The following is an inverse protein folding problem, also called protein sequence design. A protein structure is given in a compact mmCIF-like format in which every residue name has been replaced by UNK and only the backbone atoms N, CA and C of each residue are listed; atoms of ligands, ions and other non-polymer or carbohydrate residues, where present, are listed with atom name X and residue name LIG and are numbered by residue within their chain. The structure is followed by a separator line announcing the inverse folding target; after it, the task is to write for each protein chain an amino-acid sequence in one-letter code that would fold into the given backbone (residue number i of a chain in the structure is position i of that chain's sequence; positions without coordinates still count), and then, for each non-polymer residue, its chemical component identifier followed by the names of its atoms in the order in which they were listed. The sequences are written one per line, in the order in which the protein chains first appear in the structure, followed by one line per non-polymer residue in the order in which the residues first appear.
data_IF_965878924765
#
_entry.id   IF_965878924765
#
_cell.length_a   1.000
_cell.length_b   1.000
_cell.length_c   1.000
_cell.angle_alpha   90.00
_cell.angle_beta   90.00
_cell.angle_gamma   90.00
#
_symmetry.space_group_name_H-M   'P 1'
#
loop_
_entity.id
_entity.type
_entity.pdbx_description
1 polymer ?
#
# COMPACT_ATOMS: atom_id res chain seq x y z
N UNK A 1 14.98 28.68 -21.71
CA UNK A 1 13.52 29.24 -21.65
C UNK A 1 13.14 30.18 -23.21
N UNK A 2 12.77 29.45 -23.75
CA UNK A 2 12.37 30.25 -25.26
C UNK A 2 11.01 30.15 -25.36
N UNK A 3 10.12 31.73 -25.68
CA UNK A 3 9.23 32.02 -25.56
C UNK A 3 8.55 31.18 -26.21
N UNK A 4 7.22 30.75 -25.86
CA UNK A 4 6.26 29.79 -26.85
C UNK A 4 5.25 31.53 -26.93
N UNK A 5 5.37 31.20 -28.41
CA UNK A 5 4.35 32.64 -28.43
C UNK A 5 3.24 32.78 -28.42
N UNK A 6 2.15 33.74 -28.57
CA UNK A 6 1.21 33.91 -28.31
C UNK A 6 0.64 33.52 -29.72
N UNK A 7 -0.22 31.84 -29.45
CA UNK A 7 -0.72 31.29 -30.72
C UNK A 7 -2.42 31.67 -30.72
N UNK A 8 -2.78 32.97 -30.37
CA UNK A 8 -3.92 33.12 -30.43
C UNK A 8 -4.37 33.43 -31.79
N UNK A 9 -5.29 32.29 -32.15
CA UNK A 9 -5.74 32.19 -33.56
C UNK A 9 -5.15 31.61 -34.55
N UNK A 10 -3.96 30.77 -34.50
CA UNK A 10 -4.04 29.74 -35.71
C UNK A 10 -5.09 28.67 -35.40
N UNK A 11 -5.78 28.87 -36.64
CA UNK A 11 -6.59 27.81 -36.91
C UNK A 11 -5.99 26.48 -37.21
N UNK A 12 -6.53 25.49 -36.26
CA UNK A 12 -5.91 24.03 -36.58
C UNK A 12 -6.32 23.27 -37.83
N UNK A 13 -5.90 23.20 -38.54
CA UNK A 13 -5.91 22.18 -39.77
C UNK A 13 -7.19 21.01 -39.77
N UNK A 14 -8.17 21.21 -40.56
CA UNK A 14 -8.93 20.81 -40.61
C UNK A 14 -8.42 18.87 -40.54
N UNK A 15 -7.44 19.05 -41.24
CA UNK A 15 -6.90 17.71 -41.13
C UNK A 15 -6.14 16.83 -40.11
N UNK A 16 -6.13 17.80 -39.01
CA UNK A 16 -5.49 17.84 -37.52
C UNK A 16 -6.58 17.04 -36.90
N UNK A 17 -8.22 17.58 -36.91
CA UNK A 17 -9.29 17.44 -36.18
C UNK A 17 -9.98 16.12 -36.42
N UNK A 18 -9.75 15.94 -37.79
CA UNK A 18 -10.16 14.64 -38.12
C UNK A 18 -9.28 13.57 -37.50
N UNK A 19 -8.00 13.61 -37.52
CA UNK A 19 -7.02 12.42 -37.48
C UNK A 19 -7.25 12.83 -35.48
N UNK A 20 -7.27 13.98 -35.11
CA UNK A 20 -7.70 13.56 -33.65
C UNK A 20 -9.19 13.00 -33.43
N UNK A 21 -10.09 13.14 -34.06
CA UNK A 21 -10.85 12.47 -34.06
C UNK A 21 -11.28 11.03 -34.13
N UNK A 22 -9.76 10.41 -35.00
CA UNK A 22 -10.20 9.23 -35.31
C UNK A 22 -9.41 7.88 -33.96
N UNK A 23 -8.80 8.86 -33.18
CA UNK A 23 -8.74 7.68 -32.02
C UNK A 23 -9.89 7.88 -30.85
N UNK A 24 -9.50 6.34 -31.25
CA UNK A 24 -11.20 5.98 -29.82
C UNK A 24 -10.71 6.34 -28.23
N UNK A 25 -9.34 6.95 -28.09
CA UNK A 25 -9.64 7.34 -26.46
C UNK A 25 -9.91 8.62 -26.46
N UNK A 26 -9.91 9.26 -25.57
CA UNK A 26 -10.09 10.65 -24.65
C UNK A 26 -8.86 11.43 -25.37
N UNK A 27 -8.66 12.32 -26.66
CA UNK A 27 -7.56 12.85 -26.62
C UNK A 27 -7.55 15.04 -26.79
N UNK A 28 -7.48 15.44 -26.23
CA UNK A 28 -7.12 16.97 -26.16
C UNK A 28 -5.86 17.83 -27.02
N UNK A 29 -5.75 18.57 -27.38
CA UNK A 29 -4.32 19.49 -27.55
C UNK A 29 -4.55 20.54 -26.69
N UNK A 30 -3.34 20.89 -26.71
CA UNK A 30 -3.36 21.86 -25.62
C UNK A 30 -2.40 23.00 -25.91
N UNK A 31 -2.44 24.17 -25.67
CA UNK A 31 -1.25 25.34 -25.77
C UNK A 31 -0.42 25.05 -25.07
N UNK A 32 0.64 26.61 -24.80
CA UNK A 32 1.48 26.32 -23.58
C UNK A 32 1.19 27.22 -22.18
N UNK A 33 -0.57 27.81 -21.90
CA UNK A 33 -1.32 28.17 -21.21
C UNK A 33 -1.75 27.48 -20.65
N UNK A 34 -1.95 25.84 -20.98
CA UNK A 34 -2.92 24.80 -20.36
C UNK A 34 -4.52 24.99 -21.03
N UNK A 35 -4.69 25.53 -22.20
CA UNK A 35 -5.90 25.80 -23.24
C UNK A 35 -5.93 24.70 -24.01
N UNK A 36 -7.29 24.39 -23.39
CA UNK A 36 -7.79 23.11 -25.07
C UNK A 36 -8.00 23.81 -26.29
N UNK A 37 -6.89 23.88 -26.93
CA UNK A 37 -7.27 24.08 -28.57
C UNK A 37 -8.05 23.44 -29.54
N UNK A 38 -8.36 22.13 -29.29
CA UNK A 38 -8.85 20.69 -29.67
C UNK A 38 -9.25 19.71 -28.67
N UNK A 39 -10.22 19.08 -29.17
CA UNK A 39 -10.96 17.91 -28.22
C UNK A 39 -11.54 16.75 -29.30
N UNK A 40 -11.34 15.82 -28.97
CA UNK A 40 -12.14 14.58 -29.63
C UNK A 40 -13.44 14.50 -29.27
N UNK A 41 -14.18 13.65 -30.07
CA UNK A 41 -15.57 13.21 -29.94
C UNK A 41 -15.32 12.41 -28.58
N UNK A 42 -13.91 11.51 -27.79
CA UNK A 42 -14.56 10.56 -27.29
C UNK A 42 -14.16 11.62 -25.77
N UNK A 43 -13.23 12.21 -25.80
CA UNK A 43 -13.01 13.36 -24.42
C UNK A 43 -14.67 14.01 -24.30
N UNK A 44 -15.26 14.77 -25.45
CA UNK A 44 -16.38 15.27 -25.34
C UNK A 44 -17.89 14.78 -24.87
N UNK A 45 -17.40 13.24 -25.12
CA UNK A 45 -18.32 12.20 -24.26
C UNK A 45 -18.04 11.71 -22.73
N UNK A 46 -17.14 12.03 -22.72
CA UNK A 46 -17.02 12.21 -21.01
C UNK A 46 -16.53 13.30 -19.97
N UNK A 47 -16.13 14.26 -20.62
CA UNK A 47 -15.97 15.38 -19.65
C UNK A 47 -16.82 16.63 -20.64
N UNK A 48 -17.24 16.54 -21.86
CA UNK A 48 -17.99 17.65 -22.68
C UNK A 48 -19.54 18.01 -22.39
N UNK A 49 -20.20 17.67 -21.14
CA UNK A 49 -21.99 17.56 -21.28
C UNK A 49 -22.23 18.96 -21.44
N UNK A 50 -22.51 19.28 -22.75
CA UNK A 50 -23.16 20.10 -23.48
C UNK A 50 -22.00 21.96 -23.04
N UNK A 51 -21.00 21.24 -23.07
CA UNK A 51 -19.81 22.38 -22.41
C UNK A 51 -19.13 22.71 -23.76
N UNK A 52 -19.25 23.88 -24.15
CA UNK A 52 -18.09 24.25 -25.41
C UNK A 52 -16.45 24.23 -24.40
N UNK A 53 -15.68 23.57 -24.58
CA UNK A 53 -14.25 22.96 -23.83
C UNK A 53 -13.41 23.59 -24.94
N UNK A 54 -13.76 24.58 -25.82
CA UNK A 54 -12.07 24.95 -26.57
C UNK A 54 -12.11 26.14 -25.90
N UNK A 55 -10.81 26.69 -25.40
CA UNK A 55 -10.70 27.66 -25.10
C UNK A 55 -10.55 27.99 -23.40
N UNK A 56 -11.26 26.57 -23.04
CA UNK A 56 -11.15 26.52 -21.22
C UNK A 56 -10.05 26.11 -20.93
N UNK A 57 -9.77 25.88 -19.66
CA UNK A 57 -8.65 25.18 -18.96
C UNK A 57 -8.29 23.38 -18.84
N UNK A 58 -7.65 23.06 -19.06
CA UNK A 58 -7.64 21.62 -19.11
C UNK A 58 -7.89 20.79 -16.88
N UNK A 59 -7.21 21.86 -16.50
CA UNK A 59 -7.43 22.09 -14.96
C UNK A 59 -8.92 22.23 -14.41
N UNK A 60 -9.12 23.11 -15.34
CA UNK A 60 -11.01 23.47 -15.04
C UNK A 60 -11.65 22.34 -15.31
N UNK A 61 -11.76 22.09 -16.02
CA UNK A 61 -12.72 20.81 -17.08
C UNK A 61 -12.83 19.31 -16.28
N UNK A 62 -11.16 18.83 -16.28
CA UNK A 62 -11.07 17.83 -15.82
C UNK A 62 -10.98 17.39 -14.64
N UNK A 63 -10.10 18.31 -13.61
CA UNK A 63 -9.79 18.44 -11.88
C UNK A 63 -11.29 19.10 -11.32
N UNK A 64 -11.88 20.13 -11.76
CA UNK A 64 -12.54 21.31 -11.49
C UNK A 64 -11.58 22.23 -10.60
N UNK A 65 -10.04 22.17 -10.49
CA UNK A 65 -9.41 22.85 -10.43
C UNK A 65 -9.41 24.72 -11.01
N UNK A 66 -9.43 26.22 -9.95
CA UNK A 66 -9.04 27.24 -10.28
C UNK A 66 -7.66 27.06 -10.96
N UNK A 67 -6.77 26.46 -10.50
CA UNK A 67 -5.35 26.63 -11.12
C UNK A 67 -4.49 25.27 -11.74
N UNK A 68 -3.49 25.50 -12.20
CA UNK A 68 -3.03 24.24 -13.15
C UNK A 68 -3.00 23.02 -11.73
N UNK A 69 -2.69 21.99 -11.53
CA UNK A 69 -2.34 20.59 -11.32
C UNK A 69 -1.41 20.51 -10.12
N UNK A 70 -0.02 21.06 -10.74
CA UNK A 70 1.46 21.44 -10.10
C UNK A 70 0.74 22.62 -8.84
N UNK A 71 0.22 23.42 -8.97
CA UNK A 71 0.15 24.86 -8.15
C UNK A 71 -0.75 24.18 -7.52
N UNK A 72 -1.87 23.29 -7.30
CA UNK A 72 -2.97 22.24 -6.48
C UNK A 72 -2.10 21.13 -5.64
N UNK A 73 -0.94 20.89 -5.86
CA UNK A 73 -0.01 19.95 -5.07
C UNK A 73 -0.41 18.56 -5.60
N UNK A 74 -0.67 18.47 -6.69
CA UNK A 74 -0.56 17.25 -8.12
C UNK A 74 0.74 16.87 -8.89
N UNK A 75 1.22 16.24 -9.74
CA UNK A 75 2.03 16.18 -10.60
C UNK A 75 1.60 16.67 -12.12
N UNK A 76 1.81 17.72 -12.83
CA UNK A 76 1.08 17.96 -14.32
C UNK A 76 2.06 17.35 -15.44
N UNK A 77 1.30 16.06 -15.83
CA UNK A 77 2.37 16.05 -17.13
C UNK A 77 2.25 16.90 -17.89
N UNK A 78 1.51 18.08 -18.21
CA UNK A 78 1.73 19.04 -19.30
C UNK A 78 2.96 20.07 -18.69
N UNK A 79 3.03 20.46 -17.75
CA UNK A 79 4.06 21.03 -17.25
C UNK A 79 5.55 20.27 -17.05
N UNK A 80 5.41 19.23 -16.91
CA UNK A 80 6.43 18.11 -16.89
C UNK A 80 7.00 17.70 -18.39
N UNK A 81 6.16 17.81 -19.63
CA UNK A 81 6.39 18.21 -20.86
C UNK A 81 6.72 18.95 -21.30
N UNK A 82 6.51 20.42 -21.10
CA UNK A 82 6.77 21.66 -21.18
C UNK A 82 8.48 21.53 -20.91
N UNK A 83 7.98 21.60 -19.65
CA UNK A 83 9.94 21.60 -18.67
C UNK A 83 11.15 20.40 -19.07
N UNK A 84 10.36 19.52 -20.19
CA UNK A 84 11.96 18.48 -20.23
C UNK A 84 11.78 18.39 -21.68
N UNK A 85 10.52 18.80 -22.66
CA UNK A 85 10.68 18.52 -24.32
C UNK A 85 10.21 17.23 -24.28
N UNK A 86 10.15 16.10 -23.81
CA UNK A 86 9.69 14.47 -24.01
C UNK A 86 8.53 14.10 -23.09
N UNK A 87 7.56 13.38 -23.71
CA UNK A 87 6.25 12.85 -23.43
C UNK A 87 6.60 12.90 -21.67
N UNK A 88 5.62 13.05 -21.15
CA UNK A 88 5.17 12.26 -19.87
C UNK A 88 3.58 12.01 -19.44
N UNK A 89 3.60 11.49 -18.16
CA UNK A 89 2.70 10.35 -18.00
C UNK A 89 2.59 10.58 -15.96
N UNK A 90 1.48 10.95 -16.02
CA UNK A 90 0.92 11.02 -14.25
C UNK A 90 -0.72 10.24 -14.61
N UNK A 91 -0.69 9.84 -12.84
CA UNK A 91 -1.71 9.33 -12.30
C UNK A 91 -2.93 10.30 -11.75
N UNK A 92 -3.42 10.86 -12.44
CA UNK A 92 -4.24 11.45 -11.89
C UNK A 92 -6.22 11.12 -11.37
N UNK A 93 -6.44 12.14 -10.70
CA UNK A 93 -7.77 11.44 -10.66
C UNK A 93 -9.25 12.78 -10.78
N UNK A 94 -9.71 12.39 -12.29
CA UNK A 94 -10.36 13.07 -13.24
C UNK A 94 -12.15 13.23 -12.48
N UNK A 95 -12.57 14.47 -12.89
CA UNK A 95 -14.07 14.20 -12.39
C UNK A 95 -14.77 14.03 -13.98
N UNK A 96 -15.57 12.28 -13.98
CA UNK A 96 -16.33 12.35 -15.18
C UNK A 96 -17.94 12.27 -14.86
N UNK A 97 -18.24 12.06 -16.01
CA UNK A 97 -19.47 11.94 -15.60
C UNK A 97 -20.43 10.73 -14.99
N UNK A 98 -19.29 9.77 -15.06
CA UNK A 98 -19.49 9.05 -13.96
C UNK A 98 -18.93 9.03 -12.30
N UNK A 99 -18.11 9.93 -12.14
CA UNK A 99 -17.84 10.61 -11.06
C UNK A 99 -16.58 10.66 -10.83
N UNK A 100 -15.72 10.57 -9.88
CA UNK A 100 -14.57 10.62 -9.65
C UNK A 100 -13.55 9.62 -10.15
N UNK A 101 -12.70 9.45 -11.12
CA UNK A 101 -12.03 8.16 -11.84
C UNK A 101 -10.49 8.39 -11.66
N UNK A 102 -9.51 6.95 -11.24
CA UNK A 102 -8.34 7.08 -12.07
C UNK A 102 -8.19 7.34 -13.40
N UNK A 103 -7.50 8.21 -13.68
CA UNK A 103 -7.24 8.49 -15.54
C UNK A 103 -5.41 8.58 -15.22
N UNK A 104 -4.78 7.86 -16.31
CA UNK A 104 -3.71 7.93 -16.48
C UNK A 104 -3.47 9.21 -17.64
N UNK A 105 -2.80 10.14 -17.70
CA UNK A 105 -3.22 10.83 -18.23
C UNK A 105 -1.09 11.08 -18.87
N UNK A 106 -1.25 10.89 -20.05
CA UNK A 106 0.14 11.15 -21.20
C UNK A 106 -0.11 12.23 -21.60
N UNK A 107 0.83 12.97 -21.96
CA UNK A 107 1.20 13.88 -22.71
C UNK A 107 2.33 14.13 -23.54
N UNK A 108 2.24 14.39 -24.90
CA UNK A 108 3.69 14.78 -25.72
C UNK A 108 3.22 15.67 -26.33
N UNK A 109 4.73 16.24 -26.95
CA UNK A 109 4.80 17.95 -27.70
C UNK A 109 4.55 17.44 -29.13
N UNK A 110 3.93 17.94 -29.58
CA UNK A 110 3.74 18.16 -31.04
C UNK A 110 4.46 19.16 -31.65
N UNK A 111 5.04 18.76 -32.40
CA UNK A 111 6.15 20.07 -33.25
C UNK A 111 5.70 19.96 -35.02
N UNK A 112 5.82 21.29 -35.06
CA UNK A 112 6.29 21.36 -36.86
C UNK A 112 7.15 20.97 -36.91
N UNK A 113 7.39 21.21 -38.29
CA UNK A 113 8.15 21.23 -39.56
C UNK A 113 10.05 21.54 -39.15
N UNK A 114 9.63 22.89 -38.24
CA UNK A 114 11.43 23.06 -37.57
C UNK A 114 11.52 22.56 -36.30
N UNK A 115 10.81 21.77 -36.04
CA UNK A 115 10.81 20.77 -34.93
C UNK A 115 10.79 21.43 -33.31
N UNK A 116 9.98 22.32 -33.34
CA UNK A 116 9.57 23.73 -32.60
C UNK A 116 8.06 23.17 -31.85
N UNK A 117 7.87 22.82 -30.33
CA UNK A 117 6.55 22.58 -30.19
C UNK A 117 5.26 23.62 -30.18
N UNK A 118 4.37 23.86 -30.68
CA UNK A 118 3.36 24.19 -31.02
C UNK A 118 2.33 23.97 -30.23
N UNK A 119 1.70 22.82 -30.08
CA UNK A 119 1.08 22.44 -29.19
C UNK A 119 1.25 21.09 -28.16
N UNK A 120 0.56 20.68 -26.90
CA UNK A 120 0.97 18.82 -26.56
C UNK A 120 -0.62 18.45 -26.64
N UNK A 121 -0.27 16.96 -26.75
CA UNK A 121 -1.32 16.05 -27.06
C UNK A 121 -1.75 15.48 -25.78
N UNK A 122 -2.51 15.61 -25.13
CA UNK A 122 -2.87 14.81 -24.25
C UNK A 122 -3.73 14.01 -24.23
N UNK A 123 -3.55 12.56 -23.71
CA UNK A 123 -4.07 11.40 -24.11
C UNK A 123 -4.68 10.72 -22.94
N UNK A 124 -5.61 10.17 -22.47
CA UNK A 124 -6.39 9.49 -21.31
C UNK A 124 -7.28 8.42 -21.40
N UNK A 125 -6.05 7.71 -20.30
CA UNK A 125 -6.30 6.29 -19.99
C UNK A 125 -6.97 5.80 -18.89
N UNK A 126 -8.62 5.45 -18.94
CA UNK A 126 -9.09 5.34 -17.69
C UNK A 126 -8.81 4.31 -17.02
N UNK A 127 -7.98 3.80 -15.70
CA UNK A 127 -7.83 2.90 -15.01
C UNK A 127 -9.59 2.18 -14.77
N UNK A 128 -10.15 1.68 -15.48
CA UNK A 128 -10.81 0.48 -15.55
C UNK A 128 -9.97 -0.68 -14.16
N UNK A 129 -10.87 -0.43 -12.97
CA UNK A 129 -10.62 -1.48 -11.71
C UNK A 129 -11.10 -2.84 -12.89
N UNK A 130 -10.72 -3.95 -12.80
CA UNK A 130 -10.82 -5.24 -13.66
C UNK A 130 -11.99 -5.59 -12.68
N UNK A 131 -12.99 -6.15 -13.89
CA UNK A 131 -14.43 -6.54 -13.54
C UNK A 131 -14.32 -8.01 -12.26
N UNK A 132 -13.30 -8.07 -11.60
CA UNK A 132 -13.31 -9.18 -10.27
C UNK A 132 -14.20 -8.54 -9.77
N UNK A 133 -14.51 -10.05 -8.40
CA UNK A 133 -15.13 -9.33 -7.82
C UNK A 133 -15.50 -8.18 -6.97
N UNK A 134 -16.55 -7.85 -6.60
CA UNK A 134 -16.38 -6.35 -6.31
C UNK A 134 -15.02 -5.72 -4.64
N UNK A 135 -15.20 -7.31 -3.77
CA UNK A 135 -14.22 -7.22 -2.89
C UNK A 135 -13.10 -6.82 -3.32
N UNK A 136 -12.37 -7.07 -4.33
CA UNK A 136 -10.90 -6.83 -5.22
C UNK A 136 -11.05 -5.22 -5.64
N UNK A 137 -11.98 -4.35 -5.72
CA UNK A 137 -11.65 -3.31 -5.48
C UNK A 137 -11.02 -2.07 -4.71
N UNK A 138 -9.70 -1.84 -5.01
CA UNK A 138 -8.82 -0.84 -4.84
C UNK A 138 -9.88 0.75 -4.45
N UNK A 139 -10.14 1.15 -3.14
CA UNK A 139 -10.66 2.19 -2.90
C UNK A 139 -10.09 3.61 -2.03
N UNK A 140 -9.30 4.38 -3.04
CA UNK A 140 -8.69 5.48 -2.31
C UNK A 140 -8.40 6.62 -3.58
N UNK A 141 -8.38 7.97 -3.10
CA UNK A 141 -7.75 9.40 -4.33
C UNK A 141 -6.73 10.15 -3.51
N UNK A 142 -6.45 9.74 -2.52
CA UNK A 142 -5.63 10.41 -1.28
C UNK A 142 -4.08 10.27 -2.81
N UNK A 143 -3.33 11.54 -2.25
CA UNK A 143 -1.92 11.63 -3.12
C UNK A 143 -1.11 10.28 -2.77
N UNK A 144 -1.35 10.28 -1.61
CA UNK A 144 -0.21 8.44 -1.23
C UNK A 144 -0.64 7.10 -1.99
N UNK A 145 -2.11 6.90 -2.09
CA UNK A 145 -2.67 5.99 -2.52
C UNK A 145 -2.82 6.06 -4.05
N UNK A 146 -2.84 6.99 -4.63
CA UNK A 146 -2.59 7.33 -5.96
C UNK A 146 -0.96 7.15 -6.62
N UNK A 147 -0.13 7.64 -5.66
CA UNK A 147 1.13 7.07 -6.11
C UNK A 147 1.56 5.67 -6.30
N UNK A 148 0.95 4.78 -5.21
CA UNK A 148 1.55 3.30 -4.94
C UNK A 148 0.54 3.02 -6.43
N UNK A 149 -0.74 3.33 -6.90
CA UNK A 149 -1.15 2.77 -7.61
C UNK A 149 -0.61 3.33 -9.19
N UNK A 150 0.05 4.36 -9.41
CA UNK A 150 0.83 4.70 -10.17
C UNK A 150 1.77 3.85 -10.70
N UNK A 151 2.83 3.43 -9.42
CA UNK A 151 3.43 2.97 -9.71
C UNK A 151 3.35 1.18 -9.82
N UNK A 152 2.09 0.86 -9.80
CA UNK A 152 2.07 -0.71 -10.27
C UNK A 152 1.29 -0.65 -11.38
N UNK A 153 0.34 0.85 -12.43
CA UNK A 153 0.30 0.31 -13.25
C UNK A 153 1.27 0.58 -14.35
N UNK A 154 2.20 1.42 -13.51
CA UNK A 154 3.77 1.69 -14.47
C UNK A 154 4.49 0.57 -14.95
N UNK A 155 4.49 -0.44 -13.62
CA UNK A 155 5.35 -2.00 -13.93
C UNK A 155 4.45 -3.00 -14.26
N UNK A 156 2.69 -2.90 -13.98
CA UNK A 156 1.54 -3.87 -14.80
C UNK A 156 2.54 -4.07 -16.32
N UNK A 157 2.73 -3.55 -17.06
CA UNK A 157 3.24 -3.84 -18.80
C UNK A 157 4.40 -4.43 -18.87
N UNK A 158 4.99 -4.40 -17.66
CA UNK A 158 6.60 -5.33 -17.54
C UNK A 158 6.55 -6.50 -16.94
N UNK A 159 7.89 -7.24 -17.52
CA UNK A 159 7.58 -8.88 -17.04
C UNK A 159 8.71 -8.46 -15.46
N UNK A 160 9.40 -7.44 -15.07
CA UNK A 160 10.12 -7.59 -14.13
C UNK A 160 9.11 -7.86 -13.11
N UNK A 161 10.04 -8.30 -11.75
CA UNK A 161 9.41 -8.52 -10.85
C UNK A 161 9.28 -7.47 -9.98
N UNK A 162 7.96 -7.68 -9.41
CA UNK A 162 7.33 -6.19 -8.04
C UNK A 162 7.87 -6.90 -6.75
N UNK A 163 8.12 -6.01 -6.16
CA UNK A 163 8.95 -6.18 -4.46
C UNK A 163 7.53 -5.30 -3.63
N UNK A 164 6.22 -5.61 -3.00
CA UNK A 164 5.18 -4.51 -2.37
C UNK A 164 6.04 -4.44 -0.76
N UNK A 165 6.01 -3.75 -0.37
CA UNK A 165 6.41 -2.84 1.07
C UNK A 165 5.59 -2.48 1.77
N UNK A 166 4.87 -2.87 3.11
CA UNK A 166 4.11 -1.81 3.59
C UNK A 166 3.76 -3.65 4.71
N UNK A 167 3.10 -2.62 5.87
CA UNK A 167 2.13 -2.88 6.80
C UNK A 167 1.17 -4.34 6.89
N UNK A 168 1.53 -5.28 8.06
CA UNK A 168 0.08 -5.95 7.97
C UNK A 168 -0.63 -5.19 7.92
N UNK A 169 -1.77 -5.68 6.83
CA UNK A 169 -3.64 -4.97 6.65
C UNK A 169 -3.62 -3.58 5.68
N UNK A 170 -2.67 -3.67 4.41
CA UNK A 170 -2.40 -2.45 3.90
C UNK A 170 -3.33 -2.48 2.66
N UNK A 171 -3.13 -3.99 2.15
CA UNK A 171 -3.57 -4.45 0.75
C UNK A 171 -2.89 -4.93 -0.27
N UNK A 172 -1.30 -5.68 0.71
CA UNK A 172 -0.66 -6.01 -0.43
C UNK A 172 -1.39 -6.76 -1.51
N UNK A 173 -2.36 -7.97 -1.76
CA UNK A 173 -2.86 -8.77 -2.23
C UNK A 173 -3.57 -8.02 -3.06
N UNK A 174 -4.20 -7.52 -2.71
CA UNK A 174 -5.62 -6.74 -3.69
C UNK A 174 -4.17 -5.63 -4.74
N UNK A 175 -3.25 -5.09 -4.20
CA UNK A 175 -2.28 -4.53 -5.69
C UNK A 175 -1.37 -5.47 -5.84
N UNK A 176 -1.28 -6.73 -5.47
CA UNK A 176 -0.69 -7.80 -6.56
C UNK A 176 -1.69 -8.18 -7.60
N UNK A 177 -3.15 -8.44 -7.23
CA UNK A 177 -4.02 -8.66 -8.23
C UNK A 177 -4.02 -7.70 -9.43
N UNK A 178 -4.44 -6.61 -8.59
CA UNK A 178 -4.54 -5.18 -9.66
C UNK A 178 -3.38 -4.86 -10.60
N UNK A 179 -2.19 -5.47 -10.74
CA UNK A 179 -0.53 -5.68 -10.99
C UNK A 179 -0.64 -6.60 -12.15
N UNK A 180 -1.23 -7.70 -11.94
CA UNK A 180 -2.01 -9.15 -12.68
C UNK A 180 -3.02 -8.55 -13.91
N UNK A 181 -4.00 -8.04 -13.19
CA UNK A 181 -5.37 -7.85 -14.26
C UNK A 181 -4.63 -6.71 -15.03
N UNK A 182 -4.04 -5.60 -14.83
CA UNK A 182 -3.48 -4.77 -15.53
C UNK A 182 -2.49 -5.31 -16.75
N UNK A 183 -1.62 -6.08 -16.49
CA UNK A 183 -0.49 -6.76 -17.28
C UNK A 183 -1.25 -7.77 -18.59
N UNK A 184 -0.07 -8.10 -19.43
CA UNK A 184 -0.47 -9.21 -20.61
C UNK A 184 -0.69 -10.37 -19.81
N UNK A 185 -0.59 -10.43 -18.60
CA UNK A 185 -0.75 -12.04 -18.45
C UNK A 185 -2.16 -12.18 -17.17
N UNK A 186 -3.07 -10.63 -17.50
CA UNK A 186 -4.35 -10.89 -17.41
C UNK A 186 -5.37 -12.06 -17.22
N UNK A 187 -5.29 -12.77 -18.23
CA UNK A 187 -6.22 -13.90 -18.91
C UNK A 187 -5.31 -15.13 -18.48
N UNK A 188 -4.66 -15.35 -17.81
CA UNK A 188 -3.79 -16.53 -17.35
C UNK A 188 -3.99 -16.59 -15.73
N UNK A 189 -3.40 -17.61 -15.10
CA UNK A 189 -3.38 -18.13 -13.73
C UNK A 189 -2.23 -17.06 -13.29
N UNK A 190 -3.65 -16.62 -11.74
CA UNK A 190 -2.83 -15.68 -9.95
C UNK A 190 -2.54 -17.03 -9.21
N UNK A 191 -1.34 -17.38 -8.93
CA UNK A 191 -1.10 -17.94 -7.28
C UNK A 191 -0.90 -17.25 -6.76
N UNK A 192 -1.57 -17.25 -5.56
CA UNK A 192 -1.08 -16.66 -4.49
C UNK A 192 -0.42 -17.69 -3.34
N UNK A 193 0.24 -17.22 -2.32
CA UNK A 193 1.31 -18.42 -1.81
C UNK A 193 1.15 -17.35 -0.13
N UNK A 194 0.80 -17.78 1.20
CA UNK A 194 1.50 -16.84 2.12
C UNK A 194 2.54 -18.16 2.63
N UNK A 195 3.76 -17.68 2.53
CA UNK A 195 4.77 -17.78 3.38
C UNK A 195 4.95 -18.02 4.71
N UNK A 196 4.36 -17.19 5.76
CA UNK A 196 4.48 -17.73 6.80
C UNK A 196 3.87 -19.25 7.70
N UNK A 197 4.87 -19.37 8.41
CA UNK A 197 4.29 -20.75 9.02
C UNK A 197 4.50 -21.97 8.08
N UNK A 198 5.34 -21.66 6.71
CA UNK A 198 5.60 -23.37 6.30
C UNK A 198 7.03 -23.55 6.61
N UNK A 199 6.85 -25.31 6.59
CA UNK A 199 8.12 -26.06 7.10
C UNK A 199 8.52 -26.29 5.82
N UNK A 200 9.99 -26.42 5.66
CA UNK A 200 10.72 -26.58 4.48
C UNK A 200 10.36 -27.83 3.51
N UNK A 201 9.85 -28.49 4.18
CA UNK A 201 9.10 -29.84 3.39
C UNK A 201 8.09 -29.44 2.37
N UNK A 202 6.91 -28.81 3.25
CA UNK A 202 5.72 -28.09 2.95
C UNK A 202 5.97 -27.45 1.88
N UNK A 203 6.66 -26.24 1.97
CA UNK A 203 6.77 -25.21 0.86
C UNK A 203 7.37 -26.34 -0.55
N UNK A 204 8.56 -27.24 -0.13
CA UNK A 204 8.70 -27.79 -1.47
C UNK A 204 7.85 -28.55 -2.29
N UNK A 205 7.23 -29.47 -1.41
CA UNK A 205 6.02 -30.43 -1.69
C UNK A 205 5.12 -29.17 -2.53
N UNK A 206 4.53 -28.18 -1.87
CA UNK A 206 3.41 -27.09 -2.21
C UNK A 206 4.03 -26.46 -3.72
N UNK A 207 5.10 -25.95 -3.50
CA UNK A 207 5.77 -25.18 -4.66
C UNK A 207 6.12 -25.84 -5.97
N UNK A 208 6.90 -27.13 -5.77
CA UNK A 208 7.24 -27.98 -6.77
C UNK A 208 6.70 -28.93 -7.43
N UNK A 209 5.98 -29.52 -5.95
CA UNK A 209 5.08 -30.77 -6.12
C UNK A 209 6.11 -32.02 -6.05
N UNK A 210 5.86 -33.16 -6.60
CA UNK A 210 6.51 -34.49 -6.45
C UNK A 210 6.27 -35.50 -6.88
N UNK A 211 6.76 -36.52 -7.00
CA UNK A 211 6.75 -38.03 -7.36
C UNK A 211 6.04 -38.72 -6.66
N UNK A 212 5.63 -39.85 -7.24
CA UNK A 212 5.24 -41.19 -6.66
C UNK A 212 6.42 -41.49 -5.56
N UNK A 213 6.44 -41.84 -4.32
CA UNK A 213 7.98 -42.25 -3.46
C UNK A 213 8.27 -41.64 -3.35
N UNK A 214 8.30 -39.89 -3.23
CA UNK A 214 9.43 -39.14 -2.80
C UNK A 214 9.77 -38.77 -1.04
N UNK A 215 8.57 -39.22 -0.36
CA UNK A 215 8.46 -39.36 0.65
C UNK A 215 7.08 -40.42 1.54
N UNK A 216 7.39 -40.61 2.83
CA UNK A 216 6.60 -41.87 3.36
C UNK A 216 4.83 -41.18 3.19
N UNK A 217 3.96 -41.21 2.46
CA UNK A 217 3.00 -41.24 2.47
C UNK A 217 2.96 -40.68 0.71
N UNK A 218 3.77 -40.65 -0.06
CA UNK A 218 3.73 -39.93 -1.37
C UNK A 218 2.68 -40.59 -2.40
N UNK A 219 1.64 -41.11 -1.95
CA UNK A 219 0.77 -42.34 -2.86
C UNK A 219 0.70 -42.40 -4.40
N UNK A 220 0.57 -40.99 -4.79
CA UNK A 220 0.76 -40.35 -6.03
C UNK A 220 1.51 -39.36 -6.10
N UNK A 221 1.56 -38.93 -7.51
CA UNK A 221 2.00 -37.60 -8.44
C UNK A 221 1.37 -36.54 -7.75
N UNK A 222 2.03 -35.03 -7.39
CA UNK A 222 1.06 -33.67 -7.10
C UNK A 222 2.07 -32.53 -7.76
N UNK A 223 1.19 -32.14 -8.40
CA UNK A 223 1.15 -31.07 -9.58
C UNK A 223 1.72 -29.51 -8.49
N UNK A 224 2.73 -28.81 -8.37
CA UNK A 224 3.35 -27.89 -7.67
C UNK A 224 2.76 -26.53 -8.26
N UNK A 225 3.02 -25.69 -7.25
CA UNK A 225 2.28 -24.38 -7.48
C UNK A 225 3.05 -23.55 -9.31
N UNK A 226 4.44 -24.14 -9.23
CA UNK A 226 4.65 -23.25 -9.50
C UNK A 226 4.46 -24.00 -11.56
N UNK A 227 4.30 -24.74 -11.31
CA UNK A 227 3.41 -25.76 -12.70
C UNK A 227 1.81 -25.28 -12.88
N UNK A 228 1.57 -25.18 -11.91
CA UNK A 228 -0.36 -25.12 -11.93
C UNK A 228 -0.38 -23.13 -12.50
N UNK A 229 0.97 -22.32 -11.77
CA UNK A 229 1.28 -20.88 -12.19
C UNK A 229 1.17 -20.80 -13.99
N UNK A 230 1.85 -21.71 -14.39
CA UNK A 230 2.48 -21.67 -16.09
C UNK A 230 2.16 -20.43 -16.90
N UNK A 231 2.45 -19.59 -17.34
CA UNK A 231 2.49 -18.27 -18.17
C UNK A 231 1.31 -17.20 -17.42
N UNK A 232 1.73 -17.37 -16.01
CA UNK A 232 0.55 -16.60 -15.34
C UNK A 232 1.67 -15.72 -14.14
N UNK A 233 1.21 -15.24 -13.08
CA UNK A 233 1.82 -15.03 -12.14
C UNK A 233 1.47 -15.42 -10.51
N UNK A 234 2.56 -15.43 -9.77
CA UNK A 234 2.94 -15.99 -8.65
C UNK A 234 3.01 -15.30 -7.76
N UNK A 235 1.85 -14.89 -6.63
CA UNK A 235 2.55 -13.56 -5.77
C UNK A 235 2.74 -14.58 -4.35
N UNK A 236 3.84 -14.36 -3.93
CA UNK A 236 4.46 -14.87 -2.71
C UNK A 236 4.21 -13.61 -1.74
N UNK A 237 3.31 -14.04 -0.48
CA UNK A 237 3.21 -13.17 0.37
C UNK A 237 4.51 -13.23 1.67
N UNK A 238 4.46 -12.34 2.49
CA UNK A 238 5.86 -12.61 3.89
C UNK A 238 6.94 -13.41 3.33
N UNK A 239 7.36 -12.90 2.24
CA UNK A 239 8.71 -13.50 1.36
C UNK A 239 9.95 -13.63 2.77
N UNK A 240 9.60 -12.23 3.48
CA UNK A 240 11.12 -12.23 4.37
C UNK A 240 11.19 -13.20 5.80
N UNK A 241 9.71 -14.20 5.80
CA UNK A 241 9.92 -15.11 6.65
C UNK A 241 10.10 -16.70 5.97
N UNK A 242 10.73 -16.48 4.63
CA UNK A 242 11.52 -17.71 3.83
C UNK A 242 13.00 -17.54 4.63
N UNK A 243 12.90 -19.11 5.26
CA UNK A 243 14.29 -19.75 5.59
C UNK A 243 14.87 -19.66 5.10
N UNK A 244 16.54 -19.14 5.55
CA UNK A 244 17.58 -19.01 4.63
C UNK A 244 17.88 -20.49 3.16
N UNK A 245 17.27 -21.86 3.85
CA UNK A 245 17.55 -22.62 3.08
C UNK A 245 17.05 -22.37 1.96
N UNK A 246 15.34 -22.05 1.79
CA UNK A 246 14.68 -22.09 0.79
C UNK A 246 14.58 -21.19 -0.18
N UNK A 247 15.19 -20.45 0.42
CA UNK A 247 15.92 -18.82 -0.06
C UNK A 247 16.46 -19.12 -1.37
N UNK A 248 17.63 -20.18 -0.95
CA UNK A 248 18.58 -20.39 -2.23
C UNK A 248 17.56 -21.73 -3.23
N UNK A 249 16.37 -21.76 -3.05
CA UNK A 249 15.76 -22.48 -4.11
C UNK A 249 14.75 -21.76 -4.91
N UNK A 250 14.71 -20.73 -4.52
CA UNK A 250 13.49 -19.63 -4.75
C UNK A 250 14.46 -18.30 -5.81
N UNK A 251 15.98 -18.16 -5.16
CA UNK A 251 16.92 -17.88 -6.54
C UNK A 251 16.68 -18.45 -7.46
N UNK A 252 17.36 -19.95 -7.30
CA UNK A 252 17.36 -21.23 -8.75
C UNK A 252 16.33 -20.91 -9.68
N UNK A 253 15.35 -20.84 -9.33
CA UNK A 253 13.68 -20.94 -9.97
C UNK A 253 13.96 -19.63 -10.76
N UNK A 254 14.32 -18.83 -10.29
CA UNK A 254 13.91 -17.49 -10.75
C UNK A 254 15.54 -17.13 -11.96
N UNK A 255 16.49 -17.94 -11.30
CA UNK A 255 17.51 -17.38 -12.41
C UNK A 255 17.77 -18.26 -13.41
N UNK A 256 17.38 -19.98 -12.95
CA UNK A 256 17.80 -20.91 -13.90
C UNK A 256 16.44 -21.42 -14.73
N UNK A 257 15.38 -20.74 -14.38
CA UNK A 257 14.22 -20.65 -15.34
C UNK A 257 13.63 -21.93 -15.05
N UNK A 258 14.47 -23.12 -14.12
CA UNK A 258 14.15 -24.45 -14.39
C UNK A 258 13.86 -25.09 -13.06
N UNK A 259 13.37 -26.41 -12.73
CA UNK A 259 13.03 -26.71 -11.29
C UNK A 259 12.59 -27.89 -11.35
N UNK A 260 12.81 -29.05 -9.95
CA UNK A 260 12.51 -30.22 -10.16
C UNK A 260 11.73 -30.50 -9.44
N UNK A 261 10.46 -31.25 -9.47
CA UNK A 261 9.68 -32.28 -8.22
C UNK A 261 10.64 -32.29 -7.45
N UNK A 262 9.65 -32.58 -6.27
CA UNK A 262 10.41 -34.29 -5.37
C UNK A 262 10.37 -35.04 -5.17
N UNK A 263 11.73 -35.55 -5.07
CA UNK A 263 12.24 -37.09 -5.60
C UNK A 263 11.98 -37.38 -6.95
N UNK A 264 12.31 -36.37 -7.71
CA UNK A 264 12.06 -36.15 -9.31
C UNK A 264 13.68 -35.76 -9.99
N UNK A 265 13.93 -36.46 -11.02
CA UNK A 265 14.98 -36.09 -11.73
C UNK A 265 15.31 -35.56 -12.90
N UNK A 266 14.19 -35.23 -13.79
CA UNK A 266 13.61 -34.59 -14.64
C UNK A 266 13.28 -32.72 -14.62
N UNK A 267 14.40 -32.07 -15.40
CA UNK A 267 13.99 -30.90 -15.38
C UNK A 267 13.01 -29.75 -15.76
N UNK A 268 11.81 -29.61 -15.29
CA UNK A 268 11.13 -28.76 -15.68
C UNK A 268 11.35 -27.21 -15.71
N UNK A 269 10.52 -26.26 -16.75
CA UNK A 269 10.75 -25.10 -17.25
C UNK A 269 9.57 -24.23 -16.25
N UNK A 270 10.53 -23.29 -15.65
CA UNK A 270 9.68 -22.17 -14.78
C UNK A 270 8.94 -20.87 -15.60
N UNK A 271 7.91 -20.92 -16.07
CA UNK A 271 7.37 -19.41 -16.85
C UNK A 271 6.14 -19.11 -15.72
N UNK A 272 6.91 -17.85 -15.18
CA UNK A 272 5.48 -17.29 -14.48
C UNK A 272 6.19 -15.73 -14.43
N UNK A 273 5.58 -14.56 -13.86
CA UNK A 273 5.72 -13.50 -13.23
C UNK A 273 5.75 -13.51 -11.96
N UNK A 274 6.43 -12.63 -11.54
CA UNK A 274 6.85 -12.96 -9.63
C UNK A 274 6.32 -11.31 -9.16
N UNK A 275 5.29 -11.46 -8.22
CA UNK A 275 5.02 -10.38 -7.44
C UNK A 275 5.64 -10.66 -5.97
N UNK A 276 6.30 -10.54 -5.14
CA UNK A 276 6.62 -10.44 -3.75
C UNK A 276 6.19 -9.05 -2.75
N UNK A 277 5.61 -9.68 -1.64
CA UNK A 277 5.48 -9.01 -0.64
C UNK A 277 6.32 -9.23 0.94
N UNK A 278 6.05 -8.11 1.26
CA UNK A 278 6.47 -8.22 2.81
C UNK A 278 6.28 -7.36 3.59
N UNK A 279 6.31 -6.87 5.13
CA UNK A 279 6.22 -5.84 6.04
C UNK A 279 7.33 -5.88 6.37
N UNK A 280 8.56 -6.98 6.14
CA UNK A 280 9.89 -6.86 7.23
C UNK A 280 10.93 -5.59 6.12
N UNK A 281 11.88 -4.91 7.18
CA UNK A 281 13.08 -4.28 6.14
C UNK A 281 14.03 -5.47 5.75
N UNK A 282 13.94 -6.23 4.34
CA UNK A 282 14.48 -6.94 3.68
C UNK A 282 15.79 -6.78 3.72
N UNK A 283 16.41 -5.73 3.26
CA UNK A 283 17.64 -4.73 3.35
C UNK A 283 18.15 -4.64 4.72
N UNK A 284 17.78 -4.61 6.01
CA UNK A 284 18.43 -5.07 7.25
C UNK A 284 18.45 -6.46 7.21
N UNK A 285 17.57 -7.30 7.02
CA UNK A 285 17.69 -8.65 7.14
C UNK A 285 18.97 -9.31 6.68
N UNK A 286 19.26 -8.47 5.28
CA UNK A 286 20.41 -8.88 4.37
C UNK A 286 21.67 -8.47 5.26
N UNK A 287 20.94 -7.50 6.19
CA UNK A 287 22.72 -7.01 6.79
C UNK A 287 23.26 -7.77 8.07
N UNK A 288 21.58 -8.11 8.66
CA UNK A 288 22.00 -9.28 9.99
C UNK A 288 21.92 -10.59 9.57
N UNK A 289 22.61 -11.18 8.06
CA UNK A 289 22.48 -11.83 7.62
C UNK A 289 21.51 -13.26 7.57
N UNK A 290 20.23 -12.60 7.89
CA UNK A 290 19.03 -13.92 7.95
C UNK A 290 18.22 -13.40 6.29
N UNK A 291 18.06 -13.14 5.74
CA UNK A 291 17.93 -12.98 4.31
C UNK A 291 19.26 -12.62 3.12
N UNK A 292 19.47 -13.70 2.30
CA UNK A 292 20.46 -13.40 1.39
C UNK A 292 20.21 -12.05 -0.07
N UNK A 293 21.32 -11.33 0.04
CA UNK A 293 21.58 -10.55 -0.90
C UNK A 293 21.61 -10.48 -1.93
N UNK A 294 21.81 -11.88 -2.57
CA UNK A 294 21.50 -12.03 -3.99
C UNK A 294 20.16 -11.84 -4.51
N UNK A 295 19.40 -13.03 -3.56
CA UNK A 295 17.52 -13.09 -3.52
C UNK A 295 17.02 -11.70 -3.37
N UNK A 296 17.46 -11.02 -2.69
CA UNK A 296 17.11 -9.17 -2.16
C UNK A 296 17.14 -8.94 -3.62
N UNK A 297 18.21 -8.76 -4.16
CA UNK A 297 18.49 -8.12 -5.56
C UNK A 297 17.65 -8.45 -7.05
N UNK A 298 17.33 -9.74 -6.82
CA UNK A 298 16.96 -10.38 -7.75
C UNK A 298 14.83 -10.14 -7.99
N UNK A 299 14.22 -10.13 -6.37
CA UNK A 299 12.99 -9.80 -6.14
C UNK A 299 12.82 -8.09 -6.04
N UNK A 300 13.78 -7.56 -5.90
CA UNK A 300 13.59 -5.90 -5.49
C UNK A 300 14.16 -5.25 -6.57
N UNK A 301 13.61 -5.75 -7.78
CA UNK A 301 13.76 -5.29 -9.10
C UNK A 301 12.93 -3.77 -9.48
N UNK A 302 11.42 -4.07 -8.80
CA UNK A 302 10.53 -2.76 -8.71
C UNK A 302 9.70 -2.51 -7.51
N UNK A 303 10.34 -1.93 -6.33
CA UNK A 303 9.82 -1.48 -4.77
C UNK A 303 8.40 -0.91 -5.32
N UNK A 304 7.59 -1.30 -4.69
CA UNK A 304 6.68 -0.52 -4.43
C UNK A 304 5.92 -0.38 -2.94
N UNK A 305 6.18 0.85 -2.53
CA UNK A 305 5.65 0.91 -0.81
C UNK A 305 3.94 1.45 -0.85
N UNK A 306 3.46 0.51 0.15
CA UNK A 306 1.88 0.64 0.42
C UNK A 306 1.89 1.36 1.35
N UNK A 307 1.45 2.76 1.11
CA UNK A 307 1.00 3.69 2.18
C UNK A 307 0.01 2.83 3.54
N UNK A 308 0.22 2.96 4.86
CA UNK A 308 -0.36 2.65 5.91
C UNK A 308 -2.15 3.80 6.07
N UNK A 309 -2.18 3.27 6.55
CA UNK A 309 -4.24 3.83 6.93
C UNK A 309 -4.04 5.29 7.14
N UNK A 310 -3.18 5.79 8.04
CA UNK A 310 -3.08 6.72 8.89
C UNK A 310 -2.32 7.66 7.88
N UNK A 311 -1.74 7.56 6.99
CA UNK A 311 -0.89 8.58 5.70
C UNK A 311 -2.12 8.94 4.26
N UNK A 312 -3.15 8.24 4.72
CA UNK A 312 -4.42 8.26 3.88
C UNK A 312 -5.71 8.15 4.37
N UNK A 313 -5.72 8.93 5.58
CA UNK A 313 -6.87 8.79 6.19
C UNK A 313 -7.94 10.08 5.40
N UNK A 314 -7.77 10.79 4.34
CA UNK A 314 -8.72 11.56 3.26
C UNK A 314 -9.59 10.48 2.89
N UNK A 315 -9.33 8.84 2.74
CA UNK A 315 -9.73 8.07 2.04
C UNK A 315 -10.49 7.21 2.90
N UNK A 316 -10.06 7.67 4.10
CA UNK A 316 -10.83 6.60 5.24
C UNK A 316 -12.55 6.63 5.09
N UNK A 317 -13.49 8.02 4.91
CA UNK A 317 -14.87 7.46 4.70
C UNK A 317 -15.65 7.18 3.60
N UNK A 318 -14.97 6.96 2.59
CA UNK A 318 -15.48 6.53 1.11
C UNK A 318 -14.58 4.61 1.64
N UNK A 319 -13.28 4.51 1.86
CA UNK A 319 -13.24 3.40 2.13
C UNK A 319 -14.08 2.41 2.83
N UNK A 320 -14.30 3.06 4.46
CA UNK A 320 -15.30 2.57 5.50
C UNK A 320 -16.90 2.39 4.69
N UNK A 321 -17.33 3.43 3.53
CA UNK A 321 -18.39 2.82 3.25
C UNK A 321 -18.51 1.69 2.85
N UNK A 322 -17.66 1.94 1.58
CA UNK A 322 -17.30 0.53 0.99
C UNK A 322 -17.12 -0.67 1.47
N UNK A 323 -16.42 -0.64 2.31
CA UNK A 323 -16.14 -1.89 3.18
C UNK A 323 -17.64 -2.42 4.32
N UNK A 324 -18.58 -1.11 4.59
CA UNK A 324 -20.23 -1.40 5.11
C UNK A 324 -21.04 -2.40 4.18
N UNK A 325 -20.55 -1.67 3.00
CA UNK A 325 -21.58 -2.10 1.48
C UNK A 325 -21.27 -3.55 1.12
N UNK A 326 -19.85 -4.07 1.75
CA UNK A 326 -19.29 -5.78 1.56
C UNK A 326 -19.82 -6.25 2.54
N UNK A 327 -19.72 -6.20 3.98
CA UNK A 327 -20.25 -6.64 4.69
C UNK A 327 -21.61 -6.92 5.39
N UNK A 328 -22.69 -5.78 4.42
CA UNK A 328 -23.91 -6.26 4.50
C UNK A 328 -24.53 -5.43 3.62
N UNK A 329 -25.10 -6.31 2.14
CA UNK A 329 -25.45 -5.59 1.01
C UNK A 329 -26.90 -5.74 1.12
N UNK A 330 -27.68 -5.52 2.02
CA UNK A 330 -29.01 -5.39 2.60
C UNK A 330 -29.43 -4.07 3.11
N UNK A 331 -28.74 -3.53 3.76
CA UNK A 331 -28.74 -2.69 4.84
C UNK A 331 -28.28 -1.29 4.46
N UNK A 332 -28.85 -0.37 4.22
CA UNK A 332 -28.04 0.93 3.94
C UNK A 332 -27.47 1.48 5.46
N UNK A 333 -26.31 0.95 5.32
CA UNK A 333 -25.69 1.44 6.92
C UNK A 333 -25.23 2.48 6.52
N UNK A 334 -25.02 3.33 7.77
CA UNK A 334 -24.23 4.83 8.22
C UNK A 334 -23.36 4.95 9.07
N UNK A 335 -22.21 5.70 8.81
CA UNK A 335 -21.70 6.22 10.16
C UNK A 335 -22.08 7.43 10.21
N UNK A 336 -22.44 7.82 11.63
CA UNK A 336 -22.59 8.84 12.32
C UNK A 336 -21.41 9.96 12.63
N UNK A 337 -21.56 10.93 12.27
CA UNK A 337 -20.32 12.19 12.45
C UNK A 337 -19.70 12.14 13.46
N UNK A 338 -19.52 11.77 14.38
CA UNK A 338 -18.94 11.53 15.84
C UNK A 338 -18.18 9.94 15.29
N UNK A 339 -19.06 9.23 15.46
CA UNK A 339 -18.25 7.71 14.77
C UNK A 339 -17.25 7.54 13.87
N UNK A 340 -17.69 8.60 12.76
CA UNK A 340 -16.38 8.81 11.42
C UNK A 340 -15.49 9.40 12.24
N UNK A 341 -15.84 11.16 13.61
CA UNK A 341 -14.15 11.78 14.00
C UNK A 341 -13.97 11.08 14.91
N UNK A 342 -14.15 9.99 15.44
CA UNK A 342 -13.55 8.51 16.56
C UNK A 342 -12.64 7.91 15.73
N UNK A 343 -13.17 7.62 14.16
CA UNK A 343 -12.40 6.71 13.88
C UNK A 343 -11.21 7.47 13.18
N UNK A 344 -11.34 8.60 12.33
CA UNK A 344 -10.26 9.87 12.28
C UNK A 344 -9.09 9.97 13.14
N UNK A 345 -9.60 9.57 14.60
CA UNK A 345 -8.58 9.68 15.62
C UNK A 345 -7.77 8.89 16.10
N UNK A 346 -8.11 7.54 15.19
CA UNK A 346 -7.36 6.03 15.71
C UNK A 346 -6.15 5.35 14.71
N UNK A 347 -5.10 5.55 14.99
CA UNK A 347 -3.75 5.33 14.74
C UNK A 347 -3.79 3.96 13.54
N UNK A 348 -4.60 3.11 13.74
CA UNK A 348 -4.99 1.89 12.76
C UNK A 348 -3.44 1.15 12.48
N UNK A 349 -3.17 0.60 13.95
CA UNK A 349 -1.41 -0.50 13.73
C UNK A 349 -1.94 -1.56 12.74
N UNK A 350 -3.68 -1.93 12.36
CA UNK A 350 -3.65 -3.05 11.90
C UNK A 350 -4.47 -2.52 10.64
N UNK A 351 -4.43 -1.47 9.96
CA UNK A 351 -4.58 -1.25 8.99
C UNK A 351 -5.76 -0.73 8.29
N UNK A 352 -6.40 -1.62 7.13
CA UNK A 352 -7.77 -1.83 6.39
C UNK A 352 -8.32 -3.21 7.18
N UNK A 353 -7.42 -3.84 7.62
CA UNK A 353 -8.24 -5.02 8.32
C UNK A 353 -8.46 -4.71 9.58
N UNK A 354 -7.66 -4.12 10.72
CA UNK A 354 -8.23 -3.61 11.64
C UNK A 354 -9.75 -2.58 11.30
N UNK A 355 -9.65 -1.72 10.32
CA UNK A 355 -10.81 -1.08 10.14
C UNK A 355 -12.06 -1.88 9.53
N UNK A 356 -11.48 -3.02 8.94
CA UNK A 356 -12.96 -3.92 8.79
C UNK A 356 -13.34 -4.54 9.91
N UNK A 357 -12.64 -5.08 11.01
CA UNK A 357 -12.90 -5.82 11.80
C UNK A 357 -13.79 -5.08 12.74
N UNK A 358 -13.17 -3.55 13.22
CA UNK A 358 -13.75 -2.32 13.37
C UNK A 358 -15.56 -2.35 12.96
N UNK A 359 -15.42 -2.39 12.23
CA UNK A 359 -16.65 -1.99 11.56
C UNK A 359 -17.61 -3.19 11.13
N UNK A 360 -17.20 -4.25 11.40
CA UNK A 360 -17.79 -5.61 11.11
C UNK A 360 -18.44 -5.39 12.58
N UNK A 361 -17.68 -5.22 13.62
CA UNK A 361 -18.15 -5.37 15.44
C UNK A 361 -19.45 -4.21 15.42
N UNK A 362 -19.30 -3.30 15.18
CA UNK A 362 -20.11 -2.04 15.12
C UNK A 362 -21.05 -2.43 14.13
N UNK A 363 -21.46 -2.97 13.03
CA UNK A 363 -22.49 -3.66 12.38
C UNK A 363 -23.23 -4.58 13.41
N UNK A 364 -22.42 -5.63 14.42
CA UNK A 364 -23.26 -6.61 14.66
C UNK A 364 -23.92 -5.66 16.39
N UNK A 365 -23.21 -4.86 16.84
CA UNK A 365 -23.70 -3.89 18.13
C UNK A 365 -24.90 -3.17 17.49
N UNK A 366 -25.02 -2.56 16.28
CA UNK A 366 -26.00 -1.84 15.96
C UNK A 366 -27.15 -2.39 15.76
N UNK A 367 -28.39 -1.99 16.49
CA UNK A 367 -29.71 -1.81 16.43
C UNK A 367 -30.03 -1.00 15.43
N UNK A 368 -29.59 -0.39 15.03
CA UNK A 368 -30.17 0.04 14.16
C UNK A 368 -28.91 0.60 13.03
N UNK A 369 -29.62 1.89 11.74
CA UNK A 369 -28.84 1.61 10.45
C UNK A 369 -27.68 2.78 10.46
N UNK A 370 -27.74 3.16 11.74
CA UNK A 370 -26.37 4.12 12.16
C UNK A 370 -25.61 3.49 12.96
N UNK A 371 -24.03 3.72 12.82
CA UNK A 371 -23.07 3.45 13.40
C UNK A 371 -22.75 4.40 14.81
N UNK A 372 -23.03 4.17 15.91
CA UNK A 372 -22.83 5.35 16.68
C UNK A 372 -21.40 4.75 17.13
N UNK A 373 -20.58 6.10 17.78
CA UNK A 373 -19.23 5.87 18.66
C UNK A 373 -18.86 4.64 19.33
N UNK A 374 -20.45 4.29 20.36
CA UNK A 374 -20.42 3.45 21.40
C UNK A 374 -20.39 2.14 20.54
N UNK A 375 -20.84 1.61 19.35
CA UNK A 375 -20.51 0.50 18.11
C UNK A 375 -19.44 0.35 17.75
N UNK A 376 -18.64 1.12 17.56
CA UNK A 376 -17.13 1.13 17.53
C UNK A 376 -15.90 0.28 18.14
N UNK A 377 -16.67 0.50 19.77
CA UNK A 377 -15.46 -0.70 20.91
C UNK A 377 -14.39 -0.18 21.04
N UNK A 378 -13.70 0.76 20.25
CA UNK A 378 -12.07 1.20 20.25
C UNK A 378 -11.27 1.42 21.28
N UNK A 379 -12.29 2.10 22.50
CA UNK A 379 -11.19 2.15 23.81
C UNK A 379 -11.37 0.75 24.39
N UNK A 380 -12.37 -0.32 24.01
CA UNK A 380 -11.63 -1.92 24.53
C UNK A 380 -10.09 -2.32 23.75
N UNK A 381 -9.90 -1.66 22.50
CA UNK A 381 -9.07 -2.20 21.67
C UNK A 381 -7.53 -1.63 22.25
N UNK A 382 -7.20 -0.91 22.91
CA UNK A 382 -6.64 0.00 23.22
C UNK A 382 -5.85 -0.70 24.79
N UNK A 383 -6.96 -1.74 24.93
CA UNK A 383 -6.47 -2.44 26.65
C UNK A 383 -5.52 -4.09 25.87
N UNK A 384 -6.03 -4.28 24.87
CA UNK A 384 -5.54 -5.76 24.55
C UNK A 384 -4.25 -5.64 23.01
N UNK A 385 -3.95 -5.01 22.59
CA UNK A 385 -2.61 -5.32 21.60
C UNK A 385 -1.42 -4.94 22.41
N UNK A 386 -0.69 -6.03 22.23
CA UNK A 386 0.90 -6.31 23.05
C UNK A 386 1.62 -4.87 21.61
N UNK A 387 2.03 -3.74 22.05
CA UNK A 387 2.34 -2.77 21.27
C UNK A 387 3.81 -3.66 20.40
N UNK A 388 3.75 -3.92 19.38
CA UNK A 388 4.72 -4.85 18.47
C UNK A 388 5.59 -3.64 18.10
N UNK A 389 6.78 -3.23 18.82
CA UNK A 389 7.35 -1.87 18.69
C UNK A 389 7.86 -1.93 20.28
N UNK A 390 9.43 -2.15 20.38
CA UNK A 390 9.90 -1.86 21.53
C UNK A 390 9.32 -0.60 22.33
N UNK A 391 8.36 -1.07 23.40
CA UNK A 391 7.63 -0.14 24.31
C UNK A 391 9.02 -0.20 25.49
N UNK A 392 9.35 1.20 24.57
CA UNK A 392 9.69 1.95 26.11
C UNK A 392 8.41 2.91 26.46
N UNK A 393 8.42 1.69 27.86
CA UNK A 393 7.79 1.69 28.85
C UNK A 393 7.68 4.08 28.95
N UNK A 394 6.78 4.11 29.29
CA UNK A 394 6.16 5.76 29.87
C UNK A 394 6.94 6.14 31.10
N UNK A 395 8.30 5.87 31.04
CA UNK A 395 8.97 6.58 32.07
C UNK A 395 9.15 8.35 31.62
N UNK A 396 8.34 8.96 32.60
CA UNK A 396 8.05 10.49 32.14
C UNK A 396 9.59 10.28 32.96
N UNK A 397 10.53 10.72 32.40
CA UNK A 397 12.07 10.92 32.46
C UNK A 397 12.14 12.31 32.10
N UNK A 398 11.57 13.46 32.94
CA UNK A 398 12.20 15.06 33.33
C UNK A 398 13.47 14.93 33.35
N UNK A 399 14.16 15.42 32.31
CA UNK A 399 15.65 15.05 31.72
C UNK A 399 16.53 14.27 32.81
N UNK A 400 17.35 13.84 31.50
CA UNK A 400 18.71 13.19 32.19
C UNK A 400 19.73 13.67 32.82
N UNK A 401 19.68 14.41 33.95
CA UNK A 401 20.58 14.53 35.17
C UNK A 401 20.67 13.50 35.80
N UNK A 402 22.12 13.26 36.41
CA UNK A 402 22.29 12.19 36.99
C UNK A 402 22.01 12.55 38.14
N UNK A 403 21.31 12.42 38.68
CA UNK A 403 20.45 12.15 40.27
C UNK A 403 21.40 11.63 41.25
N UNK A 404 21.38 12.15 42.23
CA UNK A 404 22.51 11.24 43.54
C UNK A 404 21.59 10.21 43.76
N UNK A 405 22.85 8.78 43.93
CA UNK A 405 22.34 8.06 44.41
C UNK A 405 21.23 7.03 45.36
N UNK A 406 21.54 8.11 46.35
CA UNK A 406 20.48 8.53 47.46
C UNK A 406 19.35 9.20 47.45
N UNK A 407 18.91 9.74 46.30
CA UNK A 407 17.65 9.91 45.98
C UNK A 407 16.91 9.16 44.97
N UNK A 408 17.34 8.60 44.48
CA UNK A 408 17.22 7.39 43.40
C UNK A 408 17.20 6.16 44.49
N UNK A 409 17.59 5.66 45.45
CA UNK A 409 17.19 5.08 46.41
C UNK A 409 16.45 4.83 47.33
N UNK A 410 15.89 6.72 48.08
CA UNK A 410 14.60 6.62 48.83
C UNK A 410 13.30 6.49 47.90
N UNK A 411 13.35 7.26 46.44
CA UNK A 411 12.46 7.17 45.78
C UNK A 411 11.96 5.37 45.30
N UNK A 412 13.06 4.38 45.41
CA UNK A 412 12.79 3.15 45.00
C UNK A 412 12.23 2.29 46.11
N UNK A 413 13.07 2.45 47.39
CA UNK A 413 12.22 2.33 48.46
C UNK A 413 11.09 2.48 49.52
N UNK A 414 11.19 3.81 49.07
CA UNK A 414 9.30 4.26 49.37
C UNK A 414 8.49 3.16 48.22
N UNK A 415 8.35 3.26 47.29
CA UNK A 415 7.64 2.28 45.85
C UNK A 415 7.72 1.14 46.12
N UNK A 416 8.82 0.37 46.68
CA UNK A 416 8.63 -1.17 46.89
C UNK A 416 8.02 -0.89 48.62
N UNK A 417 7.89 -0.28 49.08
CA UNK A 417 7.10 -0.53 50.51
C UNK A 417 5.91 -0.79 50.41
N UNK A 418 5.85 0.25 49.63
CA UNK A 418 4.15 0.69 49.32
C UNK A 418 3.25 -0.54 48.45
N UNK A 419 4.14 -1.17 47.53
CA UNK A 419 3.62 -2.24 46.60
C UNK A 419 4.18 -3.59 46.56
N UNK A 420 4.62 -3.70 48.15
CA UNK A 420 5.27 -5.22 48.73
C UNK A 420 4.08 -5.67 49.85
N UNK A 421 3.32 -7.12 49.33
CA UNK A 421 2.53 -7.36 50.52
C UNK A 421 3.09 -8.09 51.38
N UNK A 422 3.90 -7.87 52.47
CA UNK A 422 4.74 -9.09 53.29
C UNK A 422 5.52 -8.10 54.18
N UNK A 423 5.93 -8.51 55.23
CA UNK A 423 6.63 -7.93 56.72
C UNK A 423 7.63 -7.31 56.25
N UNK A 424 8.59 -6.26 56.73
CA UNK A 424 9.59 -5.91 56.54
C UNK A 424 10.58 -6.92 56.06
N UNK A 425 11.06 -8.02 56.89
CA UNK A 425 12.05 -9.10 56.70
C UNK A 425 11.80 -9.76 55.44
N UNK A 426 10.75 -10.42 54.88
CA UNK A 426 10.50 -10.51 53.25
C UNK A 426 10.74 -9.77 52.65
N UNK A 427 10.51 -8.20 52.56
CA UNK A 427 10.87 -7.09 51.91
C UNK A 427 12.42 -7.08 51.92
N UNK A 428 13.12 -7.03 53.04
CA UNK A 428 14.44 -6.90 53.10
C UNK A 428 15.53 -8.28 52.12
N UNK A 429 15.19 -9.40 52.45
CA UNK A 429 15.52 -10.42 51.52
C UNK A 429 15.10 -10.75 50.37
N UNK A 430 14.05 -9.90 49.87
CA UNK A 430 13.73 -9.51 48.31
C UNK A 430 14.30 -8.86 47.51
N UNK A 431 14.76 -7.59 48.63
CA UNK A 431 15.56 -6.23 48.07
C UNK A 431 17.37 -7.17 48.44
N UNK A 432 17.48 -8.21 48.61
CA UNK A 432 19.09 -8.46 48.45
C UNK A 432 19.57 -8.06 49.51
N UNK A 433 18.99 -7.13 50.80
CA UNK A 433 19.84 -6.35 52.04
C UNK A 433 19.12 -7.49 53.50
N UNK A 434 19.89 -6.64 54.56
CA UNK A 434 20.21 -6.97 55.60
C UNK A 434 18.63 -6.44 56.05
N UNK A 435 17.78 -7.23 57.17
CA UNK A 435 16.72 -6.24 57.77
C UNK A 435 16.80 -5.27 58.50
N UNK A 436 18.32 -5.03 59.19
CA UNK A 436 19.02 -3.93 59.95
C UNK A 436 19.21 -2.69 58.29
N UNK A 437 19.62 -3.10 57.67
CA UNK A 437 20.21 -2.13 56.70
C UNK A 437 18.97 -1.51 56.17
N UNK A 438 17.69 -2.37 55.67
CA UNK A 438 16.40 -1.63 55.15
C UNK A 438 16.15 -0.68 56.77
N UNK A 439 16.32 -0.82 57.67
CA UNK A 439 15.67 -0.20 58.78
C UNK A 439 16.12 0.93 58.57
N UNK A 440 17.40 0.64 58.49
CA UNK A 440 18.59 2.05 58.43
C UNK A 440 18.40 3.25 57.69
N UNK A 441 17.92 2.43 56.42
CA UNK A 441 17.80 3.47 54.95
C UNK A 441 16.35 4.00 54.82
N UNK A 442 15.40 3.41 55.40
CA UNK A 442 13.76 4.19 55.79
C UNK A 442 13.91 4.80 56.30
N UNK A 443 14.85 4.82 57.88
CA UNK A 443 14.80 5.88 59.15
C UNK A 443 16.26 6.82 58.70
N UNK A 444 16.66 6.93 57.88
CA UNK A 444 17.81 8.14 56.84
C UNK A 444 16.86 8.78 55.90
N UNK A 445 15.90 8.64 55.91
CA UNK A 445 14.43 8.76 54.79
C UNK A 445 13.61 10.05 55.33
N UNK A 446 13.40 9.86 56.77
CA UNK A 446 12.79 10.56 57.68
C UNK A 446 11.07 11.04 56.82
N UNK A 447 9.99 11.59 58.32
CA UNK A 447 9.83 11.07 59.67
C UNK A 447 8.77 10.05 59.73
N UNK A 448 8.87 8.92 60.53
CA UNK A 448 8.35 7.89 61.12
C UNK A 448 6.86 7.72 60.45
N UNK A 449 6.72 6.62 59.47
CA UNK A 449 5.24 6.37 59.59
C UNK A 449 4.78 4.85 60.20
N UNK A 450 3.96 5.23 60.68
CA UNK A 450 3.34 3.82 61.92
C UNK A 450 3.34 2.60 62.00
#
# INVERSE_FOLDING_TARGET
MTAINDTSSSHIPAETLNLLDSFAEPKILLDGQYRIVAANTAYLREFGADRDVVGRYCYELSHHYDKPCDQAGENCPLRDCMESGHPSRVLHVHHTSAGREHVEVEVAPVRNEAGSTVYFMETMHFLRHAEGAPERKMVGYSRPFNRMLELAKRVAGHESSVLLLGESGTGKELVAHAIHDMSPRAAAPFVAVECSGLTETLFESEMFGYEKGAFTGAVGRKIGLVEAVRGGTLFLDEVGDIPLSLQVKLLRLMEAGTYRRVGGLEPLRADFRLVAATHRDLAQMVREGSFRQDLFFRINVFPIPLPPLRERMEDLTMLAASLLSHLDATRKITLGEEALAALMRHDFPGNVRELRNILERALIMADGNTILPQHLYLDAMKSGMPKSGIQETPTTSPAEEIAPLATLEKRYLTWATENFQGDRKALAERLGISERTLYRKLRNSGPDLP
#
